data_IF_586391514423
#
_entry.id   IF_586391514423
#
_cell.length_a   1.000
_cell.length_b   1.000
_cell.length_c   1.000
_cell.angle_alpha   90.00
_cell.angle_beta   90.00
_cell.angle_gamma   90.00
#
_symmetry.space_group_name_H-M   'P 1'
#
loop_
_entity.id
_entity.type
_entity.pdbx_description
1 polymer ?
#
# COMPACT_ATOMS: atom_id res chain seq x y z
N UNK A 1 20.07 -19.06 -0.92
CA UNK A 1 18.87 -18.52 -1.64
C UNK A 1 17.88 -18.23 -0.59
N UNK A 2 17.10 -17.01 -0.71
CA UNK A 2 15.68 -17.18 0.34
C UNK A 2 14.68 -17.87 -0.52
N UNK A 3 13.83 -18.71 -0.01
CA UNK A 3 13.06 -19.91 -0.41
C UNK A 3 12.29 -18.71 -1.22
N UNK A 4 11.96 -19.09 -2.34
CA UNK A 4 10.82 -18.59 -3.52
C UNK A 4 9.62 -18.52 -2.66
N UNK A 5 8.91 -17.37 -2.48
CA UNK A 5 7.85 -17.49 -1.64
C UNK A 5 6.65 -18.01 -2.51
N UNK A 6 5.85 -19.05 -2.43
CA UNK A 6 4.66 -19.09 -3.43
C UNK A 6 3.14 -17.98 -3.13
N UNK A 7 3.35 -17.41 -3.97
CA UNK A 7 1.96 -16.89 -4.10
C UNK A 7 0.57 -17.61 -3.40
N UNK A 8 -0.38 -16.21 -2.74
CA UNK A 8 -1.55 -17.35 -2.92
C UNK A 8 -2.07 -17.30 -4.30
N UNK A 9 -2.78 -19.07 -4.11
CA UNK A 9 -3.07 -19.28 -5.92
C UNK A 9 -3.92 -18.62 -6.24
N UNK A 10 -3.85 -18.16 -7.47
CA UNK A 10 -5.11 -17.31 -8.41
C UNK A 10 -6.43 -16.86 -8.02
N UNK A 11 -6.77 -18.51 -8.14
CA UNK A 11 -8.64 -18.70 -7.63
C UNK A 11 -9.02 -17.84 -6.20
N UNK A 12 -7.67 -18.02 -5.22
CA UNK A 12 -8.06 -17.45 -4.18
C UNK A 12 -7.97 -15.92 -4.02
N UNK A 13 -7.81 -14.99 -4.48
CA UNK A 13 -7.28 -14.04 -4.98
C UNK A 13 -8.50 -13.04 -4.80
N UNK A 14 -8.44 -11.76 -4.56
CA UNK A 14 -9.56 -10.89 -4.78
C UNK A 14 -10.70 -10.86 -3.16
N UNK A 15 -12.14 -10.13 -3.74
CA UNK A 15 -12.74 -9.83 -2.18
C UNK A 15 -13.75 -11.19 -2.02
N UNK A 16 -13.41 -11.55 -0.56
CA UNK A 16 -14.93 -12.48 -0.11
C UNK A 16 -15.65 -11.97 1.46
N UNK A 17 -16.58 -12.52 1.11
CA UNK A 17 -17.46 -12.22 2.25
C UNK A 17 -17.95 -13.12 3.36
N UNK A 18 -18.64 -12.84 4.47
CA UNK A 18 -19.28 -13.63 5.61
C UNK A 18 -20.64 -12.75 5.20
N UNK A 19 -21.39 -14.11 5.79
CA UNK A 19 -23.19 -13.52 5.97
C UNK A 19 -24.13 -13.35 4.55
N UNK A 20 -24.22 -12.26 4.40
CA UNK A 20 -25.20 -11.71 3.01
C UNK A 20 -24.47 -11.19 2.30
N UNK A 21 -24.66 -11.17 0.39
CA UNK A 21 -23.94 -10.31 0.11
C UNK A 21 -25.00 -8.56 0.21
N UNK A 22 -25.64 -8.51 0.99
CA UNK A 22 -26.92 -7.42 0.82
C UNK A 22 -25.78 -6.66 2.54
N UNK A 23 -25.66 -7.22 3.02
CA UNK A 23 -25.46 -7.16 4.63
C UNK A 23 -24.23 -8.07 5.12
N UNK A 24 -22.96 -8.04 4.63
CA UNK A 24 -21.72 -8.65 4.80
C UNK A 24 -21.58 -8.43 6.73
N UNK A 25 -21.36 -9.27 7.52
CA UNK A 25 -20.95 -9.26 9.07
C UNK A 25 -19.34 -9.32 8.62
N UNK A 26 -18.45 -9.62 7.78
CA UNK A 26 -17.20 -9.29 7.25
C UNK A 26 -16.84 -9.21 6.01
N UNK A 27 -15.65 -8.61 5.52
CA UNK A 27 -15.16 -8.74 4.50
C UNK A 27 -13.88 -9.29 4.65
N UNK A 28 -12.81 -9.97 3.58
CA UNK A 28 -11.83 -10.51 3.21
C UNK A 28 -10.99 -10.22 1.82
N UNK A 29 -9.90 -9.18 1.58
CA UNK A 29 -9.48 -9.54 0.72
C UNK A 29 -8.43 -9.91 0.26
N UNK A 30 -7.75 -11.03 -0.65
CA UNK A 30 -6.73 -11.79 -0.77
C UNK A 30 -6.36 -11.01 -1.79
N UNK A 31 -4.58 -10.74 -1.93
CA UNK A 31 -3.85 -10.52 -2.81
C UNK A 31 -2.94 -11.97 -2.67
N UNK A 32 -1.67 -11.72 -4.04
CA UNK A 32 -0.75 -12.61 -3.72
C UNK A 32 0.23 -12.65 -2.74
N UNK A 33 0.15 -11.79 -2.12
CA UNK A 33 0.97 -11.21 -0.84
C UNK A 33 0.59 -10.82 0.56
N UNK A 34 -0.82 -10.97 0.37
CA UNK A 34 -1.18 -10.47 1.85
C UNK A 34 -3.03 -10.49 1.84
N UNK A 35 -3.28 -10.58 3.00
CA UNK A 35 -4.53 -10.59 3.46
C UNK A 35 -5.33 -9.74 4.28
N UNK A 36 -6.16 -8.82 3.93
CA UNK A 36 -6.64 -8.08 4.44
C UNK A 36 -8.37 -8.19 5.03
N UNK A 37 -8.62 -8.40 6.38
CA UNK A 37 -9.82 -9.10 6.88
C UNK A 37 -10.45 -7.40 7.67
N UNK A 38 -11.87 -6.99 7.28
CA UNK A 38 -12.59 -6.17 7.65
C UNK A 38 -13.76 -5.92 8.29
N UNK A 39 -13.84 -6.50 9.21
CA UNK A 39 -14.98 -7.23 9.85
C UNK A 39 -16.08 -5.73 10.11
N UNK A 40 -17.82 -6.39 9.77
CA UNK A 40 -18.16 -4.30 10.68
C UNK A 40 -18.34 -4.51 11.67
N UNK A 41 -17.85 -4.84 12.57
CA UNK A 41 -17.49 -4.42 14.20
C UNK A 41 -15.71 -5.03 14.66
N UNK A 42 -14.99 -3.70 14.47
CA UNK A 42 -13.99 -3.89 15.64
C UNK A 42 -12.78 -3.50 14.23
N UNK A 43 -11.42 -4.40 14.33
CA UNK A 43 -10.34 -3.21 13.65
C UNK A 43 -10.25 -4.05 12.71
N UNK A 44 -9.62 -3.02 11.24
CA UNK A 44 -9.11 -4.06 10.39
C UNK A 44 -7.77 -4.87 10.26
N UNK A 45 -7.94 -5.83 10.02
CA UNK A 45 -6.64 -6.74 10.53
C UNK A 45 -5.66 -6.83 8.86
N UNK A 46 -4.67 -6.53 8.62
CA UNK A 46 -3.79 -6.90 7.91
C UNK A 46 -2.29 -7.51 7.88
N UNK A 47 -2.29 -8.81 7.11
CA UNK A 47 -1.07 -9.71 6.98
C UNK A 47 -0.30 -10.04 6.15
N UNK A 48 0.98 -8.82 5.48
CA UNK A 48 1.61 -9.07 4.69
C UNK A 48 2.17 -10.08 4.52
N UNK A 49 2.49 -10.90 3.52
CA UNK A 49 2.93 -12.54 3.96
C UNK A 49 4.19 -12.09 3.66
N UNK A 50 5.42 -12.53 4.51
CA UNK A 50 6.61 -12.91 4.67
C UNK A 50 7.05 -14.23 3.89
N UNK A 51 5.99 -14.98 3.88
CA UNK A 51 6.60 -16.59 3.49
C UNK A 51 4.99 -16.68 3.47
N UNK A 52 5.21 -17.61 2.10
CA UNK A 52 3.79 -18.37 1.97
C UNK A 52 4.10 -19.88 1.69
N UNK A 53 3.38 -20.97 2.38
CA UNK A 53 3.66 -22.41 1.56
C UNK A 53 2.25 -23.23 1.56
N UNK A 54 2.32 -24.27 1.13
CA UNK A 54 1.68 -25.22 0.90
C UNK A 54 1.78 -25.82 1.92
N UNK A 55 0.70 -26.60 3.02
CA UNK A 55 0.62 -27.63 3.93
C UNK A 55 -0.04 -28.41 4.06
N UNK A 56 -0.64 -29.75 4.10
CA UNK A 56 -1.93 -30.34 4.19
C UNK A 56 -2.94 -30.15 3.15
N UNK A 57 -3.26 -29.32 2.16
CA UNK A 57 -3.78 -28.77 1.62
C UNK A 57 -4.75 -27.63 1.51
N UNK A 58 -3.74 -26.62 2.76
CA UNK A 58 -3.78 -25.58 2.94
C UNK A 58 -2.47 -24.54 2.41
N UNK A 59 -2.96 -23.34 1.89
CA UNK A 59 -1.54 -22.60 1.63
C UNK A 59 -1.46 -21.56 3.19
N UNK A 60 -0.45 -21.95 3.76
CA UNK A 60 -0.16 -20.78 5.07
C UNK A 60 0.29 -19.58 4.62
N UNK A 61 -0.14 -19.05 5.26
CA UNK A 61 0.63 -17.08 4.96
C UNK A 61 1.10 -16.86 6.74
N UNK A 62 2.74 -16.71 6.14
CA UNK A 62 2.95 -15.83 7.36
C UNK A 62 3.61 -14.36 7.58
N UNK A 63 2.63 -13.44 8.17
CA UNK A 63 3.27 -12.10 8.16
C UNK A 63 4.72 -12.20 8.88
N UNK A 64 5.19 -10.96 9.11
CA UNK A 64 6.61 -10.54 10.11
C UNK A 64 5.76 -10.00 11.66
N UNK A 65 6.66 -9.84 12.13
CA UNK A 65 6.57 -9.25 13.86
C UNK A 65 6.98 -10.29 14.99
N UNK A 66 6.89 -9.64 16.22
CA UNK A 66 7.33 -10.29 16.96
C UNK A 66 6.21 -11.96 17.30
N UNK A 67 5.36 -11.67 16.78
CA UNK A 67 4.08 -12.77 17.24
C UNK A 67 3.94 -13.48 15.21
N UNK A 68 4.69 -12.61 14.62
CA UNK A 68 4.24 -13.53 13.14
C UNK A 68 3.27 -13.94 12.77
N UNK A 69 1.91 -13.50 12.18
CA UNK A 69 0.90 -13.25 13.03
C UNK A 69 0.55 -14.54 11.39
N UNK A 70 -0.43 -15.88 11.47
CA UNK A 70 -0.49 -16.84 10.43
C UNK A 70 -1.62 -17.01 10.10
N UNK A 71 -2.31 -17.21 8.79
CA UNK A 71 -3.43 -17.29 8.17
C UNK A 71 -3.22 -18.53 6.99
N UNK A 72 -4.14 -19.63 7.31
CA UNK A 72 -4.30 -21.08 6.29
C UNK A 72 -5.67 -20.35 5.83
N UNK A 73 -5.36 -20.50 4.05
CA UNK A 73 -6.13 -20.43 3.24
C UNK A 73 -6.86 -21.90 2.47
N UNK A 74 -7.74 -22.37 2.63
CA UNK A 74 -8.23 -22.90 1.01
C UNK A 74 -9.34 -22.87 0.38
N UNK A 75 -9.29 -23.85 -0.25
CA UNK A 75 -10.52 -22.96 -1.51
C UNK A 75 -10.88 -23.45 -2.95
N UNK A 76 -11.75 -22.92 -3.40
CA UNK A 76 -12.03 -22.86 -5.30
C UNK A 76 -12.37 -21.08 -5.58
N UNK A 77 -12.53 -20.76 -6.88
CA UNK A 77 -12.62 -19.84 -7.44
C UNK A 77 -14.45 -19.15 -6.28
N UNK A 78 -14.86 -19.70 -5.83
CA UNK A 78 -16.19 -19.55 -5.61
C UNK A 78 -16.52 -19.91 -3.53
N UNK A 79 -15.60 -20.80 -2.96
CA UNK A 79 -15.63 -20.91 -1.99
C UNK A 79 -14.28 -20.62 -0.92
N UNK A 80 -14.05 -19.98 -0.03
CA UNK A 80 -12.86 -20.06 0.60
C UNK A 80 -13.42 -20.27 1.97
N UNK A 81 -12.26 -20.83 2.81
CA UNK A 81 -12.34 -21.30 4.13
C UNK A 81 -10.62 -20.57 4.54
N UNK A 82 -10.65 -20.01 5.88
CA UNK A 82 -9.47 -19.25 6.64
C UNK A 82 -9.44 -20.23 7.95
N UNK A 83 -8.19 -19.81 8.57
CA UNK A 83 -7.98 -20.29 9.96
C UNK A 83 -6.99 -19.77 10.64
N UNK A 84 -6.59 -18.34 11.59
CA UNK A 84 -5.75 -17.97 12.11
C UNK A 84 -5.23 -18.45 13.29
N UNK A 85 -4.44 -19.58 12.98
CA UNK A 85 -3.79 -20.04 14.18
C UNK A 85 -3.02 -18.98 15.51
N UNK A 86 -3.52 -19.27 16.77
CA UNK A 86 -2.31 -18.67 17.31
C UNK A 86 -1.32 -18.73 17.27
N UNK A 87 -0.55 -18.00 17.85
CA UNK A 87 1.29 -17.60 17.50
C UNK A 87 2.12 -18.92 17.77
N UNK A 88 1.76 -19.59 19.25
CA UNK A 88 2.15 -20.73 19.51
C UNK A 88 1.89 -21.70 19.05
N UNK A 89 0.98 -22.38 18.33
CA UNK A 89 0.40 -23.20 17.91
C UNK A 89 1.71 -23.68 16.78
N UNK A 90 2.18 -24.61 17.07
CA UNK A 90 3.50 -25.80 16.31
C UNK A 90 3.15 -26.16 14.93
N UNK A 91 3.36 -25.65 13.32
CA UNK A 91 2.99 -25.79 12.59
C UNK A 91 3.00 -27.45 11.84
N UNK A 92 3.55 -27.97 12.54
CA UNK A 92 3.21 -29.61 11.96
C UNK A 92 1.48 -30.15 13.07
N UNK A 93 0.88 -29.39 13.76
CA UNK A 93 -0.30 -29.41 14.05
C UNK A 93 -1.45 -28.40 13.54
N UNK A 94 -1.20 -27.43 12.53
CA UNK A 94 -2.10 -26.42 11.98
C UNK A 94 -3.18 -27.45 11.09
N UNK A 95 -4.28 -26.77 11.04
CA UNK A 95 -4.80 -25.90 11.83
C UNK A 95 -5.36 -26.31 12.83
N UNK A 96 -5.11 -27.68 13.09
CA UNK A 96 -5.26 -27.61 15.00
C UNK A 96 -6.98 -27.56 15.60
N UNK A 97 -7.07 -27.00 16.41
CA UNK A 97 -8.60 -26.63 16.59
C UNK A 97 -8.62 -25.12 16.64
N UNK A 98 -8.10 -24.80 15.81
CA UNK A 98 -8.29 -23.26 14.97
C UNK A 98 -9.49 -23.16 14.82
N UNK A 99 -10.48 -22.21 15.03
CA UNK A 99 -11.82 -22.19 13.96
C UNK A 99 -11.40 -21.87 12.57
N UNK A 100 -12.31 -22.66 11.77
CA UNK A 100 -12.64 -21.93 10.64
C UNK A 100 -13.57 -21.62 10.05
N UNK A 101 -13.44 -20.28 9.17
CA UNK A 101 -13.93 -19.49 8.92
C UNK A 101 -14.72 -19.54 7.11
N UNK A 102 -15.65 -19.78 6.90
CA UNK A 102 -16.10 -19.66 5.52
C UNK A 102 -16.47 -18.57 5.03
N UNK A 103 -15.98 -18.73 3.59
CA UNK A 103 -16.42 -17.22 2.98
C UNK A 103 -16.71 -17.45 1.46
N UNK A 104 -17.89 -16.56 1.24
CA UNK A 104 -18.02 -16.57 -0.30
C UNK A 104 -18.37 -15.43 -1.07
N UNK A 105 -18.41 -15.32 -2.28
CA UNK A 105 -17.97 -14.21 -3.83
C UNK A 105 -19.60 -13.65 -3.76
N UNK A 106 -19.16 -12.60 -3.85
CA UNK A 106 -20.57 -11.79 -3.81
C UNK A 106 -20.56 -10.89 -5.82
N UNK A 107 -21.98 -10.72 -5.89
CA UNK A 107 -21.70 -10.03 -7.42
C UNK A 107 -20.97 -9.00 -7.59
N UNK A 108 -21.18 -7.82 -6.94
CA UNK A 108 -20.44 -6.67 -6.57
C UNK A 108 -20.17 -6.12 -4.65
N UNK A 109 -19.13 -5.79 -5.18
CA UNK A 109 -19.12 -5.33 -3.48
C UNK A 109 -20.13 -4.63 -2.99
N UNK A 110 -20.33 -4.41 -1.63
CA UNK A 110 -21.58 -3.69 -1.05
C UNK A 110 -21.33 -2.56 -0.87
N UNK A 111 -21.82 -1.72 -1.18
CA UNK A 111 -21.28 -0.07 -1.25
C UNK A 111 -21.03 1.12 0.00
N UNK A 112 -21.43 0.07 1.13
CA UNK A 112 -21.06 0.84 2.26
C UNK A 112 -19.50 0.65 2.77
N UNK A 113 -18.82 -0.46 2.18
CA UNK A 113 -17.66 -0.81 2.12
C UNK A 113 -16.59 -0.70 0.84
N UNK A 114 -17.31 -0.61 -0.30
CA UNK A 114 -17.15 -0.24 -1.16
C UNK A 114 -16.43 1.09 -0.86
N UNK A 115 -17.34 2.03 -0.28
CA UNK A 115 -17.00 3.47 -0.43
C UNK A 115 -15.48 3.73 1.34
N UNK A 116 -15.78 3.09 2.16
CA UNK A 116 -15.18 3.04 3.20
C UNK A 116 -13.66 2.45 3.00
N UNK A 117 -13.30 1.64 2.06
CA UNK A 117 -12.57 0.59 1.60
C UNK A 117 -11.66 0.55 0.41
N UNK A 118 -12.66 0.98 -0.42
CA UNK A 118 -12.69 0.40 -1.84
C UNK A 118 -11.29 1.14 -2.49
N UNK A 119 -10.48 2.18 -1.78
CA UNK A 119 -9.30 2.58 -2.47
C UNK A 119 -8.04 2.29 -1.57
N UNK A 120 -8.55 1.33 -0.41
CA UNK A 120 -7.40 1.15 0.42
C UNK A 120 -6.92 -0.44 0.18
N UNK A 121 -7.95 -1.08 -0.26
CA UNK A 121 -7.97 -2.24 -0.99
C UNK A 121 -7.43 -2.10 -2.24
N UNK A 122 -7.71 -1.66 -3.00
CA UNK A 122 -7.30 -1.06 -4.66
C UNK A 122 -5.85 -0.92 -4.03
N UNK A 123 -5.11 -0.04 -3.79
CA UNK A 123 -3.64 0.32 -3.55
C UNK A 123 -2.74 -1.14 -2.61
N UNK A 124 -3.09 -1.68 -1.91
CA UNK A 124 -2.99 -2.98 -1.38
C UNK A 124 -2.60 -3.78 -2.43
N UNK A 125 -3.25 -3.87 -4.05
CA UNK A 125 -3.39 -4.87 -4.81
C UNK A 125 -1.98 -3.91 -5.72
N UNK A 126 -2.30 -2.53 -5.75
CA UNK A 126 -0.93 -1.93 -6.66
C UNK A 126 0.57 -2.32 -6.01
N UNK A 127 0.25 -2.01 -4.47
CA UNK A 127 1.52 -2.02 -3.37
C UNK A 127 2.31 -3.18 -4.08
N UNK A 128 1.92 -4.64 -4.37
CA UNK A 128 2.65 -5.96 -4.50
C UNK A 128 3.24 -5.10 -6.02
N UNK A 129 2.74 -4.40 -7.09
CA UNK A 129 3.53 -4.14 -8.36
C UNK A 129 4.31 -3.51 -8.02
N UNK A 130 3.77 -2.23 -7.22
CA UNK A 130 5.01 -1.40 -6.22
C UNK A 130 6.40 -2.30 -5.88
N UNK A 131 5.69 -3.10 -4.83
CA UNK A 131 7.04 -3.87 -4.35
C UNK A 131 7.79 -4.18 -5.20
N UNK A 132 7.59 -5.08 -6.11
CA UNK A 132 8.32 -6.28 -7.56
C UNK A 132 9.44 -5.41 -7.92
N UNK A 133 8.99 -3.90 -8.61
CA UNK A 133 9.40 -3.21 -9.48
C UNK A 133 10.28 -1.87 -9.06
N UNK A 134 10.50 -1.87 -7.20
CA UNK A 134 10.92 -0.64 -6.61
C UNK A 134 11.52 -1.61 -5.76
N UNK A 135 11.44 -2.37 -5.05
CA UNK A 135 12.44 -3.48 -4.05
C UNK A 135 13.89 -3.48 -4.71
N UNK A 136 14.66 -4.15 -3.75
CA UNK A 136 15.89 -4.06 -3.45
C UNK A 136 16.53 -5.22 -4.96
N UNK A 137 15.27 -5.64 -5.59
CA UNK A 137 15.53 -6.74 -6.72
C UNK A 137 14.86 -5.89 -7.79
N UNK A 138 14.71 -4.97 -7.78
CA UNK A 138 14.17 -3.79 -8.85
C UNK A 138 15.10 -4.26 -10.22
N UNK A 139 14.59 -4.22 -11.09
CA UNK A 139 15.55 -4.41 -12.69
C UNK A 139 15.86 -2.88 -12.99
N UNK A 140 15.52 -2.06 -12.43
CA UNK A 140 15.79 -0.54 -12.60
C UNK A 140 15.19 0.41 -12.19
N UNK A 141 15.75 1.89 -12.08
CA UNK A 141 14.40 3.29 -11.19
C UNK A 141 13.88 2.89 -12.31
N UNK A 142 14.12 2.88 -13.53
CA UNK A 142 12.63 3.72 -14.76
C UNK A 142 11.63 2.31 -14.56
N UNK A 143 11.83 1.39 -14.34
CA UNK A 143 11.03 -0.09 -13.52
C UNK A 143 9.93 0.42 -12.81
N UNK A 144 10.54 0.96 -11.66
CA UNK A 144 9.69 1.52 -10.37
C UNK A 144 8.86 2.88 -10.62
N UNK A 145 9.54 3.36 -11.36
CA UNK A 145 8.63 4.94 -11.86
C UNK A 145 7.89 4.70 -12.51
N UNK A 146 8.12 3.68 -13.90
CA UNK A 146 6.77 3.20 -14.87
C UNK A 146 6.08 2.43 -13.82
N UNK A 147 5.95 1.70 -12.92
CA UNK A 147 5.13 1.07 -11.93
C UNK A 147 4.05 2.13 -11.43
N UNK A 148 4.86 2.94 -11.03
CA UNK A 148 3.89 3.93 -10.01
C UNK A 148 3.11 5.05 -11.17
N UNK A 149 3.96 4.81 -11.78
CA UNK A 149 2.72 5.39 -13.28
C UNK A 149 1.41 4.56 -13.42
N UNK A 150 1.89 3.30 -13.95
CA UNK A 150 1.00 2.20 -14.33
C UNK A 150 -0.08 1.65 -13.02
N UNK A 151 0.24 1.54 -11.68
CA UNK A 151 -0.58 2.04 -10.28
C UNK A 151 -1.20 2.80 -10.34
N UNK A 152 -1.10 4.23 -10.54
CA UNK A 152 -1.60 5.16 -10.12
C UNK A 152 -2.72 6.19 -10.95
N UNK A 153 -2.26 6.05 -12.20
CA UNK A 153 -3.04 6.26 -13.85
C UNK A 153 -3.96 5.52 -13.66
N UNK A 154 -5.23 6.47 -13.12
CA UNK A 154 -6.58 5.93 -13.11
C UNK A 154 -7.32 6.41 -14.39
N UNK A 155 -6.62 7.18 -15.24
CA UNK A 155 -7.31 7.91 -16.09
C UNK A 155 -7.15 7.50 -17.88
N UNK A 156 -5.72 6.52 -17.55
CA UNK A 156 -5.37 6.08 -18.43
C UNK A 156 -4.49 7.30 -19.86
N UNK A 157 -3.90 7.76 -18.79
CA UNK A 157 -3.22 9.17 -19.90
C UNK A 157 -1.61 8.89 -19.92
N UNK A 158 -1.66 7.96 -19.16
CA UNK A 158 0.26 7.85 -18.82
C UNK A 158 1.14 8.56 -18.15
N UNK A 159 0.01 9.39 -17.11
CA UNK A 159 0.64 10.87 -16.67
C UNK A 159 -0.18 10.78 -15.19
N UNK A 160 0.38 11.53 -13.71
CA UNK A 160 -0.30 11.59 -12.67
C UNK A 160 -0.89 12.36 -12.43
N UNK A 161 -2.19 13.21 -12.27
CA UNK A 161 -2.84 14.06 -11.58
C UNK A 161 -2.65 14.30 -10.26
N UNK A 162 -2.93 15.96 -9.60
CA UNK A 162 -3.11 15.66 -8.16
C UNK A 162 -4.09 14.62 -7.56
N UNK A 163 -4.87 14.81 -8.27
CA UNK A 163 -6.05 13.48 -7.95
C UNK A 163 -5.64 12.00 -7.73
N UNK A 164 -4.81 11.74 -8.99
CA UNK A 164 -4.50 10.53 -8.64
C UNK A 164 -3.14 10.07 -7.77
N UNK A 165 -2.36 11.33 -7.40
CA UNK A 165 -1.45 11.38 -6.39
C UNK A 165 -2.15 11.10 -5.05
N UNK A 166 -2.92 12.11 -5.12
CA UNK A 166 -3.79 12.40 -3.67
C UNK A 166 -4.28 10.71 -3.40
N UNK A 167 -4.94 9.83 -4.11
CA UNK A 167 -5.29 8.73 -3.94
C UNK A 167 -4.52 7.87 -3.62
N UNK A 168 -3.41 7.70 -4.22
CA UNK A 168 -1.88 6.87 -4.22
C UNK A 168 -1.61 7.03 -2.92
N UNK A 169 -1.69 8.41 -1.89
CA UNK A 169 -1.08 9.04 -0.32
C UNK A 169 -2.55 8.40 0.44
N UNK A 170 -3.38 8.65 0.13
CA UNK A 170 -5.03 7.83 0.62
C UNK A 170 -4.93 6.31 1.15
N UNK A 171 -4.33 5.73 0.05
CA UNK A 171 -4.46 4.63 -0.15
C UNK A 171 -3.13 3.68 1.20
N UNK A 172 -2.44 4.25 1.11
CA UNK A 172 -0.79 3.91 1.85
C UNK A 172 -1.36 4.48 2.93
N UNK A 173 -1.94 5.51 3.25
CA UNK A 173 -2.15 5.72 4.72
C UNK A 173 -3.24 5.04 5.10
N UNK A 174 -4.36 4.28 4.68
CA UNK A 174 -5.05 2.97 4.61
C UNK A 174 -4.36 1.83 5.24
N UNK A 175 -3.43 1.52 4.19
CA UNK A 175 -2.74 0.23 4.31
C UNK A 175 -2.01 0.47 5.75
N UNK A 176 -1.55 1.44 5.99
CA UNK A 176 -0.88 1.74 7.61
C UNK A 176 -2.09 1.68 8.92
N UNK A 177 -2.58 1.98 8.60
CA UNK A 177 -3.63 2.25 9.96
C UNK A 177 -4.43 1.00 9.75
N UNK A 178 -4.55 -0.36 8.77
CA UNK A 178 -5.20 -1.76 8.70
C UNK A 178 -3.75 -2.41 8.93
N UNK A 179 -2.43 -2.23 8.88
CA UNK A 179 -1.19 -2.84 9.51
C UNK A 179 -1.04 -2.57 11.14
N UNK A 180 -1.99 -1.41 11.95
CA UNK A 180 -1.76 -1.08 13.08
C UNK A 180 -3.00 -1.55 14.15
N UNK A 181 -3.63 -2.46 13.33
CA UNK A 181 -4.97 -2.80 13.79
C UNK A 181 -5.86 -1.94 14.21
N UNK A 182 -5.80 -0.52 13.51
CA UNK A 182 -6.99 0.54 13.67
C UNK A 182 -8.18 0.16 13.66
N UNK A 183 -9.19 1.17 14.64
CA UNK A 183 -10.59 0.46 14.59
C UNK A 183 -11.30 1.21 13.25
N UNK A 184 -12.47 1.52 13.19
CA UNK A 184 -13.05 1.88 12.06
C UNK A 184 -13.11 2.93 11.97
N UNK A 185 -13.45 3.67 13.14
CA UNK A 185 -13.38 5.07 13.94
C UNK A 185 -11.85 6.11 13.40
N UNK A 186 -10.64 5.15 13.95
CA UNK A 186 -9.59 5.26 13.32
C UNK A 186 -9.48 5.07 11.65
N UNK A 187 -9.49 4.75 11.28
CA UNK A 187 -9.21 4.40 9.69
C UNK A 187 -10.22 5.17 8.87
N UNK A 188 -11.24 5.80 9.60
CA UNK A 188 -12.10 6.81 8.75
C UNK A 188 -11.32 8.18 9.36
N UNK A 189 -11.26 8.26 10.57
CA UNK A 189 -10.37 9.77 10.80
C UNK A 189 -9.00 9.75 10.36
N UNK A 190 -8.11 8.43 10.21
CA UNK A 190 -7.16 8.64 9.46
C UNK A 190 -7.25 8.85 7.44
N UNK A 191 -8.28 8.05 7.37
CA UNK A 191 -8.95 8.60 5.65
C UNK A 191 -9.42 9.78 5.04
N UNK A 192 -9.56 10.54 6.60
CA UNK A 192 -10.09 11.91 6.60
C UNK A 192 -8.76 13.13 6.73
N UNK A 193 -8.20 12.60 7.61
CA UNK A 193 -6.49 13.42 7.47
C UNK A 193 -6.23 12.92 6.51
N UNK A 194 -5.88 12.04 5.45
CA UNK A 194 -5.85 11.34 4.69
C UNK A 194 -5.94 11.79 3.77
N UNK A 195 -7.23 12.73 3.02
CA UNK A 195 -7.67 13.36 2.17
C UNK A 195 -6.96 14.58 2.05
N UNK A 196 -7.03 15.52 2.99
CA UNK A 196 -6.50 16.57 3.12
C UNK A 196 -4.94 16.37 2.94
N UNK A 197 -4.15 15.22 3.65
CA UNK A 197 -2.81 15.46 3.13
C UNK A 197 -2.44 14.85 2.14
N UNK A 198 -3.22 13.79 1.29
CA UNK A 198 -2.95 13.62 -0.18
C UNK A 198 -2.93 14.82 -1.07
N UNK A 199 -3.67 15.75 -0.50
CA UNK A 199 -4.32 16.39 -1.74
C UNK A 199 -2.91 17.55 -1.65
N UNK A 200 -2.57 18.22 -0.23
CA UNK A 200 -1.36 18.71 0.12
C UNK A 200 -0.28 18.06 -0.70
N UNK A 201 -0.14 16.50 -0.70
CA UNK A 201 1.45 16.45 -0.74
C UNK A 201 1.17 16.36 -2.46
N UNK A 202 0.26 16.55 -3.21
CA UNK A 202 0.43 15.72 -4.61
C UNK A 202 -0.15 17.25 -5.23
N UNK A 203 -0.49 18.10 -4.41
CA UNK A 203 0.15 19.72 -5.15
C UNK A 203 1.20 19.76 -4.82
N UNK A 204 2.23 19.76 -3.62
CA UNK A 204 3.43 19.86 -3.62
C UNK A 204 4.33 19.06 -5.07
N UNK A 205 4.36 17.80 -4.63
CA UNK A 205 4.60 16.99 -6.29
C UNK A 205 4.45 18.12 -6.83
N UNK A 206 3.52 18.31 -7.40
CA UNK A 206 2.81 19.30 -8.95
C UNK A 206 3.99 20.16 -8.91
N UNK A 207 3.75 20.77 -8.28
CA UNK A 207 4.36 22.18 -7.80
C UNK A 207 5.95 22.31 -7.92
N UNK A 208 6.65 21.07 -7.46
CA UNK A 208 7.96 20.80 -7.48
C UNK A 208 8.45 19.95 -8.73
N UNK A 209 8.18 18.82 -9.66
CA UNK A 209 7.97 18.25 -10.47
C UNK A 209 7.67 18.26 -11.94
N UNK A 210 6.50 18.72 -12.02
CA UNK A 210 5.89 19.52 -13.53
C UNK A 210 6.76 20.46 -13.93
N UNK A 211 7.68 20.17 -14.64
CA UNK A 211 8.41 21.34 -15.46
C UNK A 211 8.07 21.66 -16.33
N UNK A 212 7.05 20.79 -17.49
CA UNK A 212 6.25 21.06 -18.57
C UNK A 212 5.36 21.88 -18.04
N UNK A 213 4.49 22.00 -17.12
CA UNK A 213 3.42 23.08 -16.81
C UNK A 213 2.40 22.65 -17.18
N UNK A 214 1.68 21.38 -17.81
CA UNK A 214 0.69 20.87 -17.90
C UNK A 214 0.24 20.11 -16.53
N UNK A 215 -0.16 20.50 -15.71
CA UNK A 215 -0.32 20.03 -14.06
C UNK A 215 -0.42 18.43 -14.44
N UNK A 216 0.29 17.58 -14.59
CA UNK A 216 0.41 16.05 -14.76
C UNK A 216 1.50 15.94 -14.66
N UNK A 217 2.25 14.79 -13.58
CA UNK A 217 3.25 14.13 -13.55
C UNK A 217 3.64 13.16 -14.96
N UNK A 218 4.53 12.95 -15.85
CA UNK A 218 5.11 12.27 -16.64
C UNK A 218 5.80 11.59 -16.22
N UNK A 219 6.38 10.49 -16.25
CA UNK A 219 7.26 9.12 -16.06
C UNK A 219 8.43 9.77 -16.60
N UNK A 220 8.83 11.12 -16.98
CA UNK A 220 9.94 11.31 -17.95
C UNK A 220 10.51 12.64 -16.31
N UNK A 221 9.38 12.87 -15.65
CA UNK A 221 9.45 14.22 -14.90
C UNK A 221 9.34 13.67 -12.97
N UNK A 222 8.86 12.69 -12.86
CA UNK A 222 8.96 11.81 -12.07
C UNK A 222 10.92 11.37 -12.10
N UNK A 223 10.98 10.39 -12.95
CA UNK A 223 12.59 10.07 -13.47
C UNK A 223 13.70 11.19 -13.59
N UNK A 224 13.25 12.57 -14.29
CA UNK A 224 14.22 13.33 -13.42
C UNK A 224 15.59 13.90 -12.81
N UNK A 225 16.49 13.65 -13.23
CA UNK A 225 17.96 13.83 -12.03
C UNK A 225 18.22 12.47 -11.35
N UNK A 226 16.88 11.32 -11.40
CA UNK A 226 17.26 10.32 -10.74
C UNK A 226 17.79 8.99 -11.62
N UNK A 227 17.50 9.28 -12.69
CA UNK A 227 17.94 8.13 -13.92
C UNK A 227 19.36 8.69 -14.53
N UNK A 228 20.28 10.00 -14.03
CA UNK A 228 21.64 9.97 -14.83
C UNK A 228 21.66 11.55 -13.94
N UNK A 229 22.76 11.47 -14.01
CA UNK A 229 23.68 13.52 -13.80
C UNK A 229 22.92 14.50 -14.41
N UNK A 230 22.52 15.26 -14.10
CA UNK A 230 21.10 16.22 -14.92
C UNK A 230 22.75 16.67 -16.21
N UNK A 231 21.77 17.10 -16.72
CA UNK A 231 22.99 18.38 -18.03
C UNK A 231 23.38 18.87 -18.26
N UNK A 232 23.04 19.59 -16.76
CA UNK A 232 24.40 20.71 -16.64
C UNK A 232 25.88 20.23 -16.11
N UNK A 233 26.74 20.49 -17.21
CA UNK A 233 28.21 19.51 -17.11
C UNK A 233 28.71 21.09 -16.17
N UNK A 234 28.63 21.73 -15.49
CA UNK A 234 28.87 22.94 -15.08
C UNK A 234 29.59 23.90 -16.12
N UNK A 235 30.50 25.15 -15.62
CA UNK A 235 30.44 26.49 -16.66
C UNK A 235 31.59 26.68 -15.89
N UNK A 236 32.66 26.49 -16.55
CA UNK A 236 33.95 26.84 -16.29
C UNK A 236 34.25 28.22 -15.44
N UNK A 237 33.72 29.23 -15.74
CA UNK A 237 33.42 30.39 -15.14
C UNK A 237 32.89 30.50 -14.11
N UNK A 238 32.02 29.37 -13.34
CA UNK A 238 31.28 29.19 -12.30
C UNK A 238 32.47 29.31 -10.92
N UNK A 239 32.14 30.57 -10.16
CA UNK A 239 32.38 30.70 -9.50
C UNK A 239 31.90 30.16 -7.77
N UNK A 240 32.41 29.50 -6.98
CA UNK A 240 31.88 28.87 -5.79
C UNK A 240 31.27 29.82 -4.80
N UNK A 241 29.77 29.86 -5.04
CA UNK A 241 29.24 30.82 -3.68
C UNK A 241 29.12 30.30 -2.83
N UNK A 242 29.76 31.14 -1.64
CA UNK A 242 30.06 31.15 -0.42
C UNK A 242 28.71 30.77 0.42
N UNK A 243 29.06 28.97 0.66
CA UNK A 243 27.88 28.76 0.81
C UNK A 243 27.38 29.05 2.49
N UNK A 244 28.59 29.38 3.54
CA UNK A 244 27.77 29.55 5.20
C UNK A 244 26.26 30.33 5.04
N UNK A 245 25.54 31.31 3.71
CA UNK A 245 24.78 32.04 3.96
C UNK A 245 23.38 30.93 3.44
N UNK A 246 23.69 29.97 2.76
CA UNK A 246 22.91 28.84 2.10
C UNK A 246 22.51 27.75 3.15
N UNK A 247 23.68 27.40 4.09
CA UNK A 247 23.08 26.72 5.35
C UNK A 247 22.63 27.35 6.26
N UNK A 248 22.74 28.65 6.63
CA UNK A 248 21.94 29.15 7.22
C UNK A 248 20.54 29.86 7.17
N UNK A 249 20.40 29.90 5.54
CA UNK A 249 19.03 29.66 5.08
C UNK A 249 18.43 28.43 4.97
N UNK A 250 18.81 27.27 4.79
CA UNK A 250 18.35 25.83 4.86
C UNK A 250 18.19 25.35 6.27
N UNK A 251 18.64 26.23 7.14
CA UNK A 251 18.72 26.18 8.63
C UNK A 251 17.16 26.84 9.22
N UNK A 252 17.17 27.78 8.50
CA UNK A 252 15.75 28.97 8.93
C UNK A 252 14.83 28.12 8.33
N UNK A 253 14.83 27.44 7.13
CA UNK A 253 13.59 26.54 6.48
C UNK A 253 13.30 25.75 6.58
N UNK A 254 14.46 24.99 7.19
CA UNK A 254 13.80 23.54 8.46
C UNK A 254 13.36 23.81 9.65
N UNK A 255 13.60 25.08 10.20
CA UNK A 255 12.74 25.73 11.56
C UNK A 255 11.55 26.38 11.28
N UNK A 256 10.97 26.54 10.05
CA UNK A 256 9.87 26.78 9.44
C UNK A 256 8.94 26.03 9.40
N UNK A 257 9.53 25.13 8.74
CA UNK A 257 8.91 23.70 8.58
C UNK A 257 8.25 22.92 9.44
N UNK A 258 9.24 22.79 10.74
CA UNK A 258 9.55 22.08 11.35
C UNK A 258 8.42 22.86 12.38
N UNK A 259 8.43 23.89 12.44
CA UNK A 259 7.32 24.67 13.02
C UNK A 259 5.61 24.50 12.67
N UNK A 260 5.57 24.76 11.31
CA UNK A 260 4.51 24.57 10.64
C UNK A 260 3.82 23.13 10.81
N UNK A 261 4.29 22.06 11.09
CA UNK A 261 4.55 20.74 11.16
C UNK A 261 4.03 19.89 12.36
N UNK A 262 4.92 21.19 13.53
CA UNK A 262 4.74 20.33 14.81
C UNK A 262 3.96 21.04 15.83
N UNK A 263 3.86 22.31 15.25
CA UNK A 263 2.63 23.33 16.73
C UNK A 263 1.66 23.03 16.45
N UNK A 264 1.17 22.01 17.10
CA UNK A 264 -0.07 21.19 17.81
C UNK A 264 0.39 20.71 19.08
N UNK A 265 1.08 21.00 20.19
CA UNK A 265 0.69 20.66 21.94
C UNK A 265 -0.18 21.75 22.59
#
# INVERSE_FOLDING_TARGET
>A
PPAIQAPVPQPLRGPWYQGACADPSAALHLTARAAVRLPDNGPARLIRFSQSRLQEGWTLGTGRGAEAPRILLRGTAEALETAEPEPKLRDDRLPGATPVQSWHRCPAAPPGLAALHGEGVAFLSALEGLEAACGPAAPSPEACVAAVIREGDISGDSKLSVAEIARLVRGASWLLAAAEDATPETVLATGGGGLLAGVAMGRLLMESLDYDGDGKLSAAELAQDRLGFGRATGQADGRPVRMQGLQEGVALLRGVVEGLLFEQE
#
